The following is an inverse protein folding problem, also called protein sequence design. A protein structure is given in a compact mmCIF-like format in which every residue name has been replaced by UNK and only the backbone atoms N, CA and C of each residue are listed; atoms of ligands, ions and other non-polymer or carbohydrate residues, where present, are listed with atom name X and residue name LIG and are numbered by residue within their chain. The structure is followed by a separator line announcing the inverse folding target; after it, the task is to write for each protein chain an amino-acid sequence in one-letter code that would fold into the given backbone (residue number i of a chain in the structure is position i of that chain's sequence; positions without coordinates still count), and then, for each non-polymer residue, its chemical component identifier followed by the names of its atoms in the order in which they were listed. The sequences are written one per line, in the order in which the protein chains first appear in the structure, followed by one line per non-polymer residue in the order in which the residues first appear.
data_IF_841147113334
#
_entry.id   IF_841147113334
#
_cell.length_a   1.000
_cell.length_b   1.000
_cell.length_c   1.000
_cell.angle_alpha   90.00
_cell.angle_beta   90.00
_cell.angle_gamma   90.00
#
_symmetry.space_group_name_H-M   'P 1'
#
loop_
_entity.id
_entity.type
_entity.pdbx_description
1 polymer ?
#
# COMPACT_ATOMS: atom_id res chain seq x y z
N UNK A 1 -19.92 -20.01 14.89
CA UNK A 1 -19.44 -19.02 14.51
C UNK A 1 -17.78 -18.52 13.60
N UNK A 2 -18.19 -17.86 12.71
CA UNK A 2 -17.13 -17.88 11.92
C UNK A 2 -16.04 -16.71 12.61
N UNK A 3 -14.96 -16.96 12.73
CA UNK A 3 -14.25 -16.07 13.37
C UNK A 3 -14.12 -15.44 12.25
N UNK A 4 -14.57 -14.41 11.71
CA UNK A 4 -14.06 -13.78 10.48
C UNK A 4 -12.64 -12.41 10.80
N UNK A 5 -12.13 -12.26 10.38
CA UNK A 5 -11.11 -11.37 10.05
C UNK A 5 -11.50 -10.23 11.14
N UNK A 6 -11.04 -9.72 11.87
CA UNK A 6 -11.57 -8.47 12.74
C UNK A 6 -10.86 -6.91 11.50
N UNK A 7 -10.13 -7.58 10.89
CA UNK A 7 -9.44 -6.54 10.12
C UNK A 7 -9.90 -6.50 8.48
N UNK A 8 -11.02 -7.13 8.51
CA UNK A 8 -11.16 -7.38 7.19
C UNK A 8 -12.43 -6.25 6.86
N UNK A 9 -12.66 -5.16 6.60
CA UNK A 9 -13.48 -4.10 6.00
C UNK A 9 -13.99 -3.80 4.93
N UNK A 10 -15.17 -4.44 4.78
CA UNK A 10 -15.86 -4.36 2.74
C UNK A 10 -17.06 -2.97 3.02
N UNK A 11 -17.67 -3.20 2.18
CA UNK A 11 -18.71 -2.27 1.64
C UNK A 11 -19.34 -1.92 2.39
N UNK A 12 -20.11 -1.04 2.97
CA UNK A 12 -20.94 -0.77 3.68
C UNK A 12 -22.12 -0.89 3.17
N UNK A 13 -23.41 -1.71 3.64
CA UNK A 13 -24.87 -1.52 2.73
C UNK A 13 -25.64 -0.33 3.72
N UNK A 14 -25.20 0.95 3.72
CA UNK A 14 -25.80 1.71 3.79
C UNK A 14 -26.97 2.49 2.90
N UNK A 15 -28.04 2.55 3.59
CA UNK A 15 -29.37 3.42 2.13
C UNK A 15 -29.15 4.81 2.50
N UNK A 16 -29.09 5.33 1.94
CA UNK A 16 -29.04 6.88 1.36
C UNK A 16 -30.44 7.54 1.40
N UNK A 17 -31.67 8.31 2.43
CA UNK A 17 -32.25 8.53 2.80
C UNK A 17 -32.38 9.89 2.11
N UNK A 18 -33.54 10.49 1.23
CA UNK A 18 -33.86 11.36 0.60
C UNK A 18 -32.65 12.13 0.08
N UNK A 19 -31.76 11.38 -0.67
CA UNK A 19 -31.01 12.19 -1.60
C UNK A 19 -30.03 12.80 -1.01
N UNK A 20 -29.83 13.11 0.58
CA UNK A 20 -28.91 13.74 1.62
C UNK A 20 -27.84 13.14 1.70
N UNK A 21 -26.43 13.73 1.38
CA UNK A 21 -25.12 13.48 1.99
C UNK A 21 -25.32 13.30 4.01
N UNK A 22 -24.97 12.55 4.09
CA UNK A 22 -24.55 12.52 5.99
C UNK A 22 -23.28 12.29 5.99
N UNK A 23 -22.96 12.16 7.57
CA UNK A 23 -21.51 11.85 7.94
C UNK A 23 -21.50 10.41 7.64
N UNK A 24 -22.23 9.49 7.34
CA UNK A 24 -22.28 8.15 7.84
C UNK A 24 -22.01 7.35 6.01
N UNK A 25 -23.32 8.14 5.62
CA UNK A 25 -23.09 8.17 3.75
C UNK A 25 -21.96 8.34 3.58
N UNK A 26 -21.01 9.25 3.78
CA UNK A 26 -19.75 9.93 3.62
C UNK A 26 -18.65 8.76 3.71
N UNK A 27 -18.69 8.61 4.56
CA UNK A 27 -17.78 7.50 5.20
C UNK A 27 -18.16 5.89 5.03
N UNK A 28 -19.50 5.50 4.47
CA UNK A 28 -19.64 4.06 3.59
C UNK A 28 -19.57 4.24 2.30
N UNK A 29 -18.92 5.11 1.62
CA UNK A 29 -18.10 5.45 0.80
C UNK A 29 -17.33 4.38 0.20
N UNK A 30 -17.13 4.04 -0.55
CA UNK A 30 -15.36 2.86 -0.76
C UNK A 30 -14.52 4.21 -1.78
N UNK A 31 -13.33 4.55 -1.35
CA UNK A 31 -12.33 5.83 -1.81
C UNK A 31 -11.73 4.66 -3.28
N UNK A 32 -11.83 5.37 -4.34
CA UNK A 32 -10.94 4.74 -5.55
C UNK A 32 -9.04 5.44 -5.24
N UNK A 33 -8.37 4.16 -5.50
CA UNK A 33 -7.37 4.88 -5.53
C UNK A 33 -6.37 4.49 -6.59
N UNK A 34 -5.68 4.41 -6.88
CA UNK A 34 -4.62 4.33 -8.36
C UNK A 34 -5.16 3.16 -9.31
N UNK A 35 -5.08 3.49 -10.55
CA UNK A 35 -5.96 2.49 -11.40
C UNK A 35 -4.51 2.43 -12.46
N UNK A 36 -4.83 1.25 -13.09
CA UNK A 36 -4.07 1.14 -14.32
C UNK A 36 -4.35 0.62 -15.39
N UNK A 37 -4.22 0.47 -16.70
CA UNK A 37 -4.69 -0.36 -17.90
C UNK A 37 -3.73 -1.26 -18.27
N UNK A 38 -4.10 -2.68 -18.39
CA UNK A 38 -3.54 -3.62 -18.67
C UNK A 38 -3.20 -3.47 -20.21
N UNK A 39 -2.15 -4.07 -20.68
CA UNK A 39 -0.88 -3.90 -21.58
C UNK A 39 -1.51 -3.77 -23.24
N UNK A 40 -2.56 -4.43 -23.17
CA UNK A 40 -3.52 -4.66 -24.00
C UNK A 40 -4.67 -4.08 -24.21
N UNK A 41 -4.89 -3.20 -23.80
CA UNK A 41 -5.83 -2.04 -23.02
C UNK A 41 -7.52 -2.95 -22.93
N UNK A 42 -7.32 -4.00 -22.48
CA UNK A 42 -8.68 -4.80 -21.92
C UNK A 42 -8.97 -4.84 -20.80
N UNK A 43 -8.22 -4.34 -19.88
CA UNK A 43 -8.62 -4.51 -18.45
C UNK A 43 -7.81 -3.30 -17.82
N UNK A 44 -8.91 -3.04 -16.35
CA UNK A 44 -8.40 -2.16 -16.07
C UNK A 44 -7.78 -2.55 -14.27
N UNK A 45 -7.00 -2.98 -13.53
CA UNK A 45 -6.67 -2.81 -11.85
C UNK A 45 -6.88 -1.78 -11.29
N UNK A 46 -7.00 -1.76 -10.17
CA UNK A 46 -7.46 -0.55 -9.36
C UNK A 46 -7.83 -0.83 -8.05
N UNK A 47 -7.83 0.25 -6.89
CA UNK A 47 -8.30 -0.15 -5.47
C UNK A 47 -8.91 0.90 -4.86
N UNK A 48 -9.64 -0.45 -3.98
CA UNK A 48 -10.94 0.89 -2.90
C UNK A 48 -10.55 0.86 -1.33
N UNK A 49 -10.36 1.23 -1.26
CA UNK A 49 -10.16 1.56 0.23
C UNK A 49 -11.90 1.87 0.69
N UNK A 50 -12.25 1.05 1.72
CA UNK A 50 -13.61 0.98 2.53
C UNK A 50 -13.19 1.41 4.18
N UNK A 51 -13.80 1.96 5.09
CA UNK A 51 -13.81 2.35 6.35
C UNK A 51 -14.74 1.64 7.26
N UNK A 52 -14.03 1.67 8.13
CA UNK A 52 -15.41 1.55 9.79
C UNK A 52 -14.85 2.55 10.96
N UNK A 53 -15.61 3.48 10.83
CA UNK A 53 -15.68 4.37 11.99
C UNK A 53 -15.78 3.47 13.17
N UNK A 54 -16.38 2.95 13.68
CA UNK A 54 -16.59 2.23 15.11
C UNK A 54 -15.24 1.23 15.39
N UNK A 55 -14.57 0.79 14.57
CA UNK A 55 -13.43 0.22 14.84
C UNK A 55 -12.02 1.35 14.12
N UNK A 56 -12.03 2.42 13.51
CA UNK A 56 -10.79 3.04 13.60
C UNK A 56 -10.19 2.94 12.29
N UNK A 57 -10.82 2.05 11.81
CA UNK A 57 -9.57 1.73 10.77
C UNK A 57 -10.18 1.29 9.52
N UNK A 58 -9.54 1.27 8.32
CA UNK A 58 -9.86 0.91 6.99
C UNK A 58 -8.95 -0.22 6.38
N UNK A 59 -9.56 -0.63 5.19
CA UNK A 59 -8.76 -1.83 4.70
C UNK A 59 -9.05 -1.42 2.83
N UNK A 60 -8.22 -1.65 1.85
CA UNK A 60 -7.89 -1.09 0.26
C UNK A 60 -7.33 -2.74 -0.14
N UNK A 61 -8.45 -3.07 -0.96
CA UNK A 61 -8.82 -3.93 -1.72
C UNK A 61 -8.10 -3.75 -3.02
N UNK A 62 -7.50 -4.85 -3.50
CA UNK A 62 -7.87 -5.24 -5.58
C UNK A 62 -8.95 -5.42 -6.18
N UNK A 63 -9.27 -4.46 -7.33
CA UNK A 63 -10.01 -4.81 -8.00
C UNK A 63 -9.73 -5.22 -9.72
N UNK A 64 -10.35 -5.45 -10.38
CA UNK A 64 -10.56 -6.09 -12.31
C UNK A 64 -11.45 -5.53 -12.77
N UNK A 65 -11.47 -5.25 -13.48
CA UNK A 65 -12.54 -4.96 -14.26
C UNK A 65 -12.20 -4.82 -16.06
N UNK A 66 -13.20 -5.13 -17.25
CA UNK A 66 -12.95 -4.91 -18.23
C UNK A 66 -12.66 -3.21 -18.66
N UNK A 67 -12.67 -3.01 -19.79
CA UNK A 67 -12.00 -1.19 -20.15
C UNK A 67 -13.67 -0.70 -20.26
N UNK A 68 -14.60 -1.43 -20.40
CA UNK A 68 -15.79 -1.19 -20.94
C UNK A 68 -16.67 -0.71 -19.29
N UNK A 69 -16.10 -0.84 -18.51
CA UNK A 69 -16.93 -1.64 -16.75
C UNK A 69 -17.34 -2.71 -16.67
N UNK A 70 -17.31 -3.35 -17.35
CA UNK A 70 -18.17 -4.63 -17.44
C UNK A 70 -17.15 -5.83 -16.57
N UNK A 71 -17.88 -6.97 -15.59
CA UNK A 71 -17.03 -7.70 -15.30
C UNK A 71 -15.76 -7.54 -14.20
N UNK A 72 -16.60 -6.27 -13.37
CA UNK A 72 -16.08 -5.49 -12.16
C UNK A 72 -15.89 -6.93 -11.27
N UNK A 73 -14.73 -7.31 -10.72
CA UNK A 73 -14.73 -8.12 -9.46
C UNK A 73 -13.42 -7.69 -8.63
N UNK A 74 -13.78 -7.73 -7.26
CA UNK A 74 -12.68 -7.80 -6.16
C UNK A 74 -11.91 -8.86 -6.31
N UNK A 75 -10.99 -8.66 -6.39
CA UNK A 75 -10.27 -10.18 -6.42
C UNK A 75 -9.08 -10.43 -5.33
N UNK A 76 -9.05 -9.55 -4.33
CA UNK A 76 -8.42 -9.68 -3.23
C UNK A 76 -9.47 -9.68 -1.98
N UNK A 77 -9.32 -10.19 -1.08
CA UNK A 77 -10.30 -9.88 0.27
C UNK A 77 -9.81 -10.34 1.64
N UNK A 78 -8.74 -9.20 2.23
CA UNK A 78 -7.56 -9.37 2.76
C UNK A 78 -7.63 -8.90 4.09
N UNK A 79 -6.96 -9.27 5.33
CA UNK A 79 -7.11 -8.10 6.73
C UNK A 79 -6.16 -7.07 6.55
N UNK A 80 -5.22 -6.81 5.16
CA UNK A 80 -4.43 -6.11 4.96
C UNK A 80 -4.35 -5.00 3.92
N UNK A 81 -3.69 -4.11 3.70
CA UNK A 81 -4.04 -3.30 2.95
C UNK A 81 -3.41 -3.63 1.49
N UNK A 82 -3.64 -3.50 -0.10
CA UNK A 82 -2.88 -3.26 -0.69
C UNK A 82 -3.22 -2.44 -1.67
N UNK A 83 -1.92 -1.81 -1.97
CA UNK A 83 -1.85 -0.45 -2.51
C UNK A 83 -1.30 -0.35 -4.32
N UNK A 84 -1.21 0.64 -4.70
CA UNK A 84 -0.84 0.53 -5.88
C UNK A 84 -0.25 -0.44 -7.11
N UNK A 85 -2.07 -1.01 -7.06
CA UNK A 85 -1.92 -2.17 -8.43
C UNK A 85 -1.47 -1.71 -9.41
N UNK A 86 -0.53 -2.37 -9.85
CA UNK A 86 -0.01 -2.45 -11.28
C UNK A 86 -0.09 -3.71 -12.30
N UNK A 87 -0.18 -3.60 -14.06
CA UNK A 87 0.22 -5.02 -14.68
C UNK A 87 1.37 -4.91 -14.78
N UNK A 88 1.91 -6.27 -14.85
CA UNK A 88 3.46 -6.44 -14.86
C UNK A 88 3.42 -7.88 -15.81
N UNK A 89 4.48 -8.15 -16.37
CA UNK A 89 4.50 -9.20 -17.01
C UNK A 89 4.06 -9.29 -18.35
N UNK A 90 3.59 -7.97 -19.19
CA UNK A 90 3.20 -8.32 -20.28
C UNK A 90 1.09 -8.58 -20.08
N UNK A 91 0.66 -8.13 -19.14
CA UNK A 91 -0.53 -8.24 -18.56
C UNK A 91 -0.97 -9.58 -17.90
N UNK A 92 -0.12 -10.54 -17.24
CA UNK A 92 -0.53 -11.89 -17.11
C UNK A 92 0.03 -11.51 -15.61
N UNK A 93 0.54 -10.59 -14.96
CA UNK A 93 0.66 -10.72 -13.51
C UNK A 93 0.36 -8.80 -12.91
N UNK A 94 -0.16 -8.84 -11.96
CA UNK A 94 -0.47 -7.55 -11.18
C UNK A 94 0.54 -7.45 -9.74
N UNK A 95 1.23 -6.53 -10.19
CA UNK A 95 2.48 -5.96 -8.69
C UNK A 95 1.51 -5.55 -7.91
N UNK A 96 1.72 -5.17 -6.48
CA UNK A 96 0.98 -4.12 -5.43
C UNK A 96 1.76 -4.28 -4.26
N UNK A 97 2.02 -3.34 -3.51
CA UNK A 97 2.24 -3.19 -2.27
C UNK A 97 1.25 -3.73 -1.13
N UNK A 98 2.03 -4.72 0.03
CA UNK A 98 0.68 -5.20 1.21
C UNK A 98 1.73 -5.01 2.11
N UNK A 99 1.39 -4.98 3.03
CA UNK A 99 1.72 -4.80 4.61
C UNK A 99 1.79 -6.49 5.19
N UNK A 100 1.21 -7.55 4.49
CA UNK A 100 0.90 -9.13 5.12
C UNK A 100 2.02 -9.41 5.97
N UNK A 101 3.23 -9.17 5.07
CA UNK A 101 4.57 -9.39 5.71
C UNK A 101 5.49 -9.00 7.04
N UNK A 102 4.88 -7.90 7.75
CA UNK A 102 4.82 -7.08 8.68
C UNK A 102 5.37 -5.64 8.25
N UNK A 103 5.87 -5.41 6.84
CA UNK A 103 6.09 -4.17 6.28
C UNK A 103 5.58 -3.82 5.10
N UNK A 104 5.10 -2.80 4.37
CA UNK A 104 5.22 -2.60 3.43
C UNK A 104 6.19 -3.08 2.29
N UNK A 105 5.96 -4.29 1.74
CA UNK A 105 6.85 -4.82 0.88
C UNK A 105 5.98 -4.91 -0.95
N UNK A 106 6.72 -5.10 -1.55
CA UNK A 106 6.16 -5.36 -3.36
C UNK A 106 6.10 -7.35 -3.13
N UNK A 107 4.81 -6.94 -3.95
CA UNK A 107 4.36 -8.37 -4.25
C UNK A 107 3.79 -8.99 -5.68
N UNK A 108 3.13 -9.98 -6.07
CA UNK A 108 3.04 -10.11 -7.11
C UNK A 108 1.29 -10.95 -7.30
N UNK A 109 0.48 -11.13 -7.69
CA UNK A 109 -0.25 -11.84 -7.85
C UNK A 109 -0.83 -12.07 -9.40
N UNK A 110 -2.00 -13.44 -9.40
CA UNK A 110 -2.49 -13.64 -10.91
C UNK A 110 -3.73 -12.32 -10.85
N UNK A 111 -4.11 -12.26 -12.34
CA UNK A 111 -5.42 -10.96 -12.10
C UNK A 111 -6.48 -12.03 -11.70
N UNK A 112 -6.69 -12.82 -11.27
CA UNK A 112 -8.13 -13.65 -10.18
C UNK A 112 -7.42 -13.57 -9.36
N UNK A 113 -6.00 -12.82 -8.06
CA UNK A 113 -6.15 -12.84 -7.26
C UNK A 113 -5.40 -13.45 -6.63
N UNK A 114 -5.10 -15.32 -7.26
CA UNK A 114 -4.16 -15.95 -6.72
C UNK A 114 -3.17 -16.17 -7.03
N UNK A 115 -2.20 -16.96 -6.03
CA UNK A 115 -0.66 -17.19 -6.63
C UNK A 115 0.05 -15.77 -6.00
N UNK A 116 -0.11 -15.67 -5.05
CA UNK A 116 0.02 -13.94 -4.27
C UNK A 116 1.30 -14.69 -3.57
N UNK A 117 2.23 -13.38 -3.94
CA UNK A 117 3.81 -14.16 -3.82
C UNK A 117 4.62 -12.67 -3.05
N UNK A 118 5.41 -12.50 -2.39
CA UNK A 118 6.09 -11.28 -2.00
C UNK A 118 7.50 -11.60 -2.65
N UNK A 119 7.92 -10.03 -3.05
CA UNK A 119 8.72 -9.76 -4.49
C UNK A 119 10.21 -9.46 -3.89
N UNK A 120 10.08 -8.78 -2.56
CA UNK A 120 10.84 -7.68 -2.30
C UNK A 120 10.68 -8.99 -0.15
N UNK A 121 12.07 -8.13 -0.29
CA UNK A 121 12.70 -8.43 1.47
C UNK A 121 13.47 -7.57 1.98
N UNK A 122 13.08 -6.43 1.79
CA UNK A 122 13.70 -4.95 2.38
C UNK A 122 13.54 -4.85 3.93
N UNK A 123 14.48 -4.05 4.50
CA UNK A 123 14.35 -4.25 5.52
C UNK A 123 13.41 -2.74 6.33
N UNK A 124 12.70 -1.69 5.53
CA UNK A 124 11.99 -1.40 5.89
C UNK A 124 10.87 -1.10 4.44
N UNK A 125 9.73 -0.20 4.83
CA UNK A 125 8.78 -0.02 4.38
C UNK A 125 9.03 0.52 2.91
N UNK A 126 8.33 -0.35 2.06
CA UNK A 126 8.82 0.33 0.06
C UNK A 126 7.29 1.31 0.18
N UNK A 127 7.04 2.31 -0.17
CA UNK A 127 6.22 3.58 -0.12
C UNK A 127 5.47 3.59 -1.63
N UNK A 128 6.37 3.44 -2.62
CA UNK A 128 6.25 3.47 -3.95
C UNK A 128 6.46 3.08 -4.96
N UNK A 129 6.31 2.64 -6.03
CA UNK A 129 7.17 1.34 -6.90
C UNK A 129 7.10 1.86 -8.50
N UNK A 130 8.51 1.20 -9.29
CA UNK A 130 7.53 1.28 -10.75
C UNK A 130 8.68 0.49 -11.56
N UNK A 131 8.25 -0.75 -12.48
CA UNK A 131 8.90 -0.84 -13.32
C UNK A 131 9.71 -0.12 -13.87
N UNK A 132 11.16 -1.08 -14.77
CA UNK A 132 11.70 -0.09 -15.79
C UNK A 132 10.82 -1.61 -16.82
N UNK A 133 10.82 -0.40 -18.04
CA UNK A 133 10.25 -0.80 -19.64
C UNK A 133 9.93 -2.39 -20.02
N UNK A 134 11.83 -2.85 -19.61
CA UNK A 134 11.94 -4.17 -19.84
C UNK A 134 11.50 -5.09 -18.32
N UNK A 135 11.19 -4.50 -17.79
CA UNK A 135 10.88 -5.15 -16.72
C UNK A 135 11.99 -5.77 -15.31
N UNK A 136 13.36 -5.41 -16.19
CA UNK A 136 14.34 -5.98 -15.20
C UNK A 136 14.90 -5.01 -14.43
N UNK A 137 14.39 -4.01 -14.09
CA UNK A 137 14.56 -3.32 -12.77
C UNK A 137 13.81 -2.90 -11.93
N UNK A 138 13.62 -2.29 -10.87
CA UNK A 138 12.51 -2.06 -10.31
C UNK A 138 13.12 -0.54 -9.32
N UNK A 139 12.63 0.67 -9.79
CA UNK A 139 13.20 1.90 -8.65
C UNK A 139 11.85 1.65 -7.44
N UNK A 140 12.19 2.30 -6.50
CA UNK A 140 11.25 2.22 -4.97
C UNK A 140 11.62 2.76 -4.22
N UNK A 141 10.40 3.41 -3.44
CA UNK A 141 10.94 4.71 -2.38
C UNK A 141 10.56 4.10 -0.87
N UNK A 142 11.88 4.84 -0.25
CA UNK A 142 11.61 4.07 0.96
C UNK A 142 12.20 5.27 1.79
N UNK A 143 12.46 5.34 3.42
CA UNK A 143 12.52 6.54 4.46
C UNK A 143 14.10 6.12 4.55
N UNK A 144 14.67 7.30 4.43
CA UNK A 144 16.33 6.84 4.73
C UNK A 144 16.08 7.84 5.87
N UNK A 145 16.93 7.60 6.96
CA UNK A 145 17.08 7.97 8.18
C UNK A 145 18.08 9.27 8.01
N UNK A 146 17.53 10.57 8.67
CA UNK A 146 18.52 11.87 8.20
C UNK A 146 18.89 12.81 9.03
N UNK A 147 18.29 12.25 10.28
CA UNK A 147 19.08 12.74 11.76
C UNK A 147 19.24 12.02 12.45
N UNK A 148 20.09 12.02 13.48
CA UNK A 148 20.46 11.62 14.46
C UNK A 148 19.52 11.37 15.54
N UNK A 149 19.11 10.34 16.27
CA UNK A 149 18.30 10.37 17.49
C UNK A 149 19.06 10.23 18.89
N UNK A 150 18.33 10.46 19.82
CA UNK A 150 19.19 10.47 21.35
C UNK A 150 19.68 9.20 21.30
N UNK A 151 19.00 8.00 20.76
CA UNK A 151 19.87 6.48 21.12
C UNK A 151 20.57 6.19 19.93
N UNK A 152 21.00 7.06 18.84
CA UNK A 152 22.27 7.20 17.98
C UNK A 152 23.44 7.36 18.94
N UNK A 153 23.08 8.46 19.18
CA UNK A 153 24.21 9.70 20.12
C UNK A 153 24.85 8.84 21.35
N UNK A 154 23.46 8.18 22.41
CA UNK A 154 23.32 7.53 23.66
C UNK A 154 22.88 6.03 23.37
N UNK A 155 23.66 5.18 23.23
CA UNK A 155 22.92 3.48 23.00
C UNK A 155 22.91 2.91 24.34
N UNK A 156 23.15 3.26 24.89
CA UNK A 156 23.64 3.09 26.59
C UNK A 156 21.90 3.45 27.35
N UNK A 157 21.27 4.17 26.61
CA UNK A 157 20.03 5.14 27.16
C UNK A 157 18.74 4.57 26.00
N UNK A 158 18.72 3.49 26.10
CA UNK A 158 17.52 2.56 24.82
C UNK A 158 16.17 2.94 25.40
N UNK A 159 15.88 3.14 26.29
CA UNK A 159 14.68 3.97 27.03
C UNK A 159 14.28 5.25 26.82
N UNK A 160 15.42 6.22 26.89
CA UNK A 160 15.39 8.04 26.88
C UNK A 160 14.39 7.85 25.77
N UNK A 161 13.38 8.53 25.90
CA UNK A 161 12.23 9.38 25.20
C UNK A 161 13.08 10.66 25.05
N UNK A 162 13.79 11.44 25.35
CA UNK A 162 14.25 13.25 24.91
C UNK A 162 14.78 12.99 23.65
N UNK A 163 14.05 13.96 23.42
CA UNK A 163 15.36 14.77 21.87
C UNK A 163 16.01 15.30 22.07
N UNK A 164 17.01 15.41 21.43
CA UNK A 164 18.17 16.78 21.43
C UNK A 164 18.40 16.83 19.75
N UNK A 165 18.13 18.45 20.32
CA UNK A 165 17.62 19.63 19.22
C UNK A 165 18.87 20.39 18.89
N UNK A 166 19.19 20.18 17.99
CA UNK A 166 20.46 21.16 17.96
C UNK A 166 20.47 22.04 16.85
N UNK A 167 19.29 22.57 16.34
CA UNK A 167 18.98 23.85 14.87
C UNK A 167 17.69 24.16 15.57
N UNK A 168 16.88 24.72 14.88
CA UNK A 168 15.65 24.86 14.99
C UNK A 168 14.72 24.29 14.33
N UNK A 169 14.43 23.34 14.73
CA UNK A 169 13.68 22.60 13.49
C UNK A 169 11.73 22.32 14.08
N UNK A 170 11.00 22.82 13.31
CA UNK A 170 9.76 22.89 13.46
C UNK A 170 9.26 21.22 13.40
N UNK A 171 8.20 21.09 14.25
CA UNK A 171 7.51 19.69 14.52
C UNK A 171 6.81 19.72 12.61
N UNK A 172 6.67 18.87 12.08
CA UNK A 172 5.40 18.48 10.82
C UNK A 172 4.08 18.19 11.35
N UNK A 173 3.45 18.86 11.88
CA UNK A 173 1.84 18.53 12.58
C UNK A 173 2.62 18.50 13.93
N UNK A 174 2.06 17.01 14.23
CA UNK A 174 2.71 16.44 15.66
C UNK A 174 4.16 15.71 15.52
N UNK A 175 4.68 15.34 14.78
CA UNK A 175 5.94 14.58 14.34
C UNK A 175 7.17 15.35 14.29
N UNK A 176 8.28 14.60 14.28
CA UNK A 176 9.71 15.17 13.96
C UNK A 176 9.73 14.44 12.85
N UNK A 177 10.47 15.56 11.94
CA UNK A 177 11.23 14.72 10.74
C UNK A 177 12.42 14.23 10.57
N UNK A 178 12.73 13.12 10.89
CA UNK A 178 13.92 12.30 11.26
C UNK A 178 13.93 11.21 10.16
N UNK A 179 13.42 11.50 9.01
CA UNK A 179 13.62 10.60 7.73
C UNK A 179 13.21 11.57 6.73
N UNK A 180 13.93 11.10 5.57
CA UNK A 180 13.00 11.74 4.23
C UNK A 180 12.91 10.27 2.98
N UNK A 181 12.00 10.47 2.15
CA UNK A 181 11.95 9.38 1.27
C UNK A 181 13.52 9.75 0.04
N UNK A 182 13.78 8.55 -0.32
CA UNK A 182 14.64 8.31 -0.93
C UNK A 182 14.70 7.16 -2.05
N UNK A 183 14.42 7.64 -3.30
CA UNK A 183 14.66 6.28 -4.61
C UNK A 183 15.63 5.74 -4.64
N UNK A 184 15.08 4.19 -4.60
CA UNK A 184 16.12 3.45 -4.61
C UNK A 184 15.91 2.29 -6.04
N UNK A 185 17.26 1.82 -6.69
CA UNK A 185 16.47 1.06 -7.73
C UNK A 185 17.83 -0.49 -7.61
N UNK A 186 16.40 -1.21 -7.74
CA UNK A 186 17.17 -2.80 -7.38
C UNK A 186 16.57 -3.52 -8.84
N UNK A 187 17.26 -4.68 -9.29
CA UNK A 187 17.35 -5.28 -10.05
C UNK A 187 16.24 -6.45 -9.91
N UNK A 188 15.77 -6.97 -11.13
CA UNK A 188 14.40 -7.75 -10.79
C UNK A 188 15.01 -8.57 -11.44
N UNK A 189 14.49 -9.81 -11.46
CA UNK A 189 14.43 -11.30 -12.17
C UNK A 189 13.58 -12.10 -12.72
N UNK A 190 12.45 -11.28 -12.44
CA UNK A 190 11.40 -11.65 -12.32
C UNK A 190 10.76 -12.84 -11.82
N UNK A 191 11.10 -13.05 -10.60
CA UNK A 191 10.91 -13.59 -9.00
C UNK A 191 11.26 -13.02 -8.19
N UNK A 192 12.11 -12.06 -8.28
CA UNK A 192 12.58 -11.14 -6.76
C UNK A 192 13.38 -9.92 -7.02
N UNK A 193 13.58 -8.60 -6.04
CA UNK A 193 14.31 -7.96 -6.31
C UNK A 193 15.50 -7.94 -5.25
N UNK A 194 16.86 -7.53 -5.94
CA UNK A 194 18.42 -7.55 -5.29
C UNK A 194 18.51 -6.51 -5.61
N UNK A 195 19.41 -6.47 -4.60
CA UNK A 195 20.96 -5.02 -4.59
C UNK A 195 20.34 -3.70 -4.74
N UNK A 196 18.97 -2.93 -3.81
CA UNK A 196 18.54 -2.01 -3.60
C UNK A 196 19.57 -0.70 -3.15
#
# INVERSE_FOLDING_TARGET
KETGDKNLIGKSDIRIKDGRMTPEALWAMGRIGGMNVSPDGKKVVYTVAYYSVPENKSNREVFVMNADGSDNKQITKTGFAENEAVWIKGGTKIAFLCNESGSSQLWEMNPDGTDRKRLSDYDKDIEGFAFSPDEKKVLFISQVKTVNSTADKYPDLDKATGVIITDLMYKHWDEWVTTAPHPFVADFDGKSISNP
#
